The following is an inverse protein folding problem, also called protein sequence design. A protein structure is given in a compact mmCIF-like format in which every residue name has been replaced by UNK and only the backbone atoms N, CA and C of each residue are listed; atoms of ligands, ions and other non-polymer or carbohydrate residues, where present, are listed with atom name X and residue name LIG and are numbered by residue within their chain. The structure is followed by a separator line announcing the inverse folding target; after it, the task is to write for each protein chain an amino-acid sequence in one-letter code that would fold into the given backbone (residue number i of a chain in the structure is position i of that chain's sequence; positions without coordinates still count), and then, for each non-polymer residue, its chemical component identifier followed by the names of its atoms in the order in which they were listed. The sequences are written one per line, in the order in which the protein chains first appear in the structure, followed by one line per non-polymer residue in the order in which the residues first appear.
data_IF_953157687122
#
_entry.id   IF_953157687122
#
_cell.length_a   1.000
_cell.length_b   1.000
_cell.length_c   1.000
_cell.angle_alpha   90.00
_cell.angle_beta   90.00
_cell.angle_gamma   90.00
#
_symmetry.space_group_name_H-M   'P 1'
#
loop_
_entity.id
_entity.type
_entity.pdbx_description
1 polymer ?
#
# COMPACT_ATOMS: atom_id res chain seq x y z
N UNK A 1 55.02 -29.34 -27.53
CA UNK A 1 54.41 -28.99 -25.78
C UNK A 1 54.59 -27.62 -26.29
N UNK A 2 53.23 -26.90 -26.22
CA UNK A 2 53.38 -25.29 -26.28
C UNK A 2 51.82 -25.27 -27.03
N UNK A 3 50.95 -25.58 -25.62
CA UNK A 3 48.98 -24.71 -25.55
C UNK A 3 49.08 -23.50 -26.11
N UNK A 4 48.16 -23.45 -26.60
CA UNK A 4 47.54 -22.07 -27.31
C UNK A 4 46.15 -22.02 -26.55
N UNK A 5 46.45 -20.75 -25.69
CA UNK A 5 45.58 -19.89 -24.23
C UNK A 5 44.53 -19.22 -25.68
N UNK A 6 43.37 -19.42 -25.61
CA UNK A 6 42.48 -18.36 -26.25
C UNK A 6 42.47 -17.68 -24.88
N UNK A 7 42.54 -16.29 -25.30
CA UNK A 7 42.03 -14.80 -24.64
C UNK A 7 40.44 -15.01 -24.37
N UNK A 8 39.54 -15.36 -23.68
CA UNK A 8 38.25 -15.02 -23.78
C UNK A 8 38.02 -13.56 -23.38
N UNK A 9 37.77 -13.07 -24.40
CA UNK A 9 36.99 -11.86 -24.68
C UNK A 9 35.58 -11.40 -23.55
N UNK A 10 36.26 -10.85 -22.01
CA UNK A 10 35.28 -10.46 -21.55
C UNK A 10 34.24 -9.57 -22.09
N UNK A 11 32.87 -9.44 -22.00
CA UNK A 11 31.76 -8.28 -22.59
C UNK A 11 31.99 -7.01 -21.47
N UNK A 12 31.95 -6.23 -21.73
CA UNK A 12 32.36 -5.00 -21.17
C UNK A 12 30.82 -4.66 -20.38
N UNK A 13 30.18 -5.01 -19.33
CA UNK A 13 28.98 -4.30 -19.01
C UNK A 13 28.31 -2.93 -19.36
N UNK A 14 27.19 -3.12 -20.04
CA UNK A 14 26.77 -1.94 -20.46
C UNK A 14 26.92 -1.38 -19.71
N UNK A 15 26.75 0.27 -19.80
CA UNK A 15 26.53 1.01 -18.56
C UNK A 15 24.99 1.41 -18.30
N UNK A 16 24.49 0.92 -17.15
CA UNK A 16 22.73 1.30 -16.48
C UNK A 16 22.70 2.84 -17.09
N UNK A 17 21.55 2.33 -17.63
CA UNK A 17 20.84 3.88 -18.12
C UNK A 17 20.00 4.85 -16.93
N UNK A 18 21.07 5.95 -16.74
CA UNK A 18 20.18 6.17 -15.50
C UNK A 18 18.94 7.19 -15.83
N UNK A 19 17.98 7.03 -15.72
CA UNK A 19 16.32 7.52 -15.40
C UNK A 19 16.45 8.99 -15.23
N UNK A 20 16.11 9.79 -16.42
CA UNK A 20 16.00 11.09 -16.52
C UNK A 20 15.82 11.65 -14.83
N UNK A 21 16.52 13.03 -14.60
CA UNK A 21 16.33 13.75 -13.41
C UNK A 21 15.21 14.26 -13.65
N UNK A 22 13.96 13.83 -13.15
CA UNK A 22 12.60 14.22 -12.47
C UNK A 22 12.82 15.00 -11.23
N UNK A 23 12.10 16.13 -11.53
CA UNK A 23 12.09 16.72 -10.07
C UNK A 23 11.22 16.42 -9.19
N UNK A 24 11.51 15.94 -8.08
CA UNK A 24 11.27 15.04 -6.96
C UNK A 24 10.11 16.09 -5.91
N UNK A 25 9.08 15.80 -5.72
CA UNK A 25 7.99 16.20 -5.13
C UNK A 25 7.36 15.55 -4.00
N UNK A 26 7.73 15.21 -3.24
CA UNK A 26 7.17 14.16 -2.23
C UNK A 26 6.16 14.06 -1.48
N UNK A 27 5.40 15.73 -1.20
CA UNK A 27 4.55 16.09 -0.78
C UNK A 27 3.70 17.04 -1.85
N UNK A 28 3.46 16.65 -3.10
CA UNK A 28 2.95 17.00 -4.52
C UNK A 28 4.02 17.97 -4.80
N UNK A 29 3.20 17.95 -6.35
CA UNK A 29 3.77 18.95 -7.19
C UNK A 29 2.99 20.44 -6.78
N UNK A 30 3.90 21.71 -6.70
CA UNK A 30 3.06 23.03 -6.14
C UNK A 30 2.51 23.74 -7.57
N UNK A 31 3.28 22.93 -9.12
CA UNK A 31 2.74 23.42 -9.96
C UNK A 31 1.21 22.54 -10.95
N UNK A 32 0.78 21.51 -9.89
CA UNK A 32 -0.10 20.81 -10.05
C UNK A 32 -1.54 22.09 -9.99
N UNK A 33 -2.58 21.55 -11.23
CA UNK A 33 -3.61 22.84 -10.97
C UNK A 33 -4.52 21.99 -9.77
N UNK A 34 -4.93 22.97 -9.22
CA UNK A 34 -6.35 22.64 -8.08
C UNK A 34 -7.50 21.70 -8.41
N UNK A 35 -7.81 21.58 -9.44
CA UNK A 35 -8.62 21.01 -10.46
C UNK A 35 -8.42 19.68 -11.87
N UNK A 36 -7.81 18.95 -11.57
CA UNK A 36 -6.98 18.23 -12.71
C UNK A 36 -8.26 17.78 -13.53
N UNK A 37 -7.82 17.74 -14.72
CA UNK A 37 -9.03 17.59 -16.07
C UNK A 37 -9.42 15.97 -15.41
N UNK A 38 -10.74 16.12 -15.70
CA UNK A 38 -11.76 14.18 -14.72
C UNK A 38 -12.97 14.56 -13.74
N UNK A 39 -12.61 15.52 -13.21
CA UNK A 39 -13.34 15.62 -11.80
C UNK A 39 -14.98 16.01 -12.42
N UNK A 40 -15.32 15.25 -13.57
CA UNK A 40 -16.62 15.18 -13.74
C UNK A 40 -17.18 14.45 -13.57
N UNK A 41 -18.53 14.46 -12.41
CA UNK A 41 -19.20 14.03 -12.11
C UNK A 41 -19.11 12.35 -11.89
N UNK A 42 -18.89 11.61 -10.86
CA UNK A 42 -19.67 10.52 -10.33
C UNK A 42 -20.69 10.76 -10.02
N UNK A 43 -21.42 9.44 -10.51
CA UNK A 43 -23.36 9.23 -10.34
C UNK A 43 -23.43 8.96 -8.78
N UNK A 44 -22.74 9.33 -7.94
CA UNK A 44 -22.70 9.40 -6.24
C UNK A 44 -24.04 10.23 -6.15
N UNK A 45 -24.79 10.38 -6.44
CA UNK A 45 -26.04 11.24 -5.90
C UNK A 45 -26.94 10.63 -5.43
N UNK A 46 -26.59 10.37 -4.16
CA UNK A 46 -27.38 9.86 -2.98
C UNK A 46 -28.96 10.15 -3.39
N UNK A 47 -29.89 10.10 -3.87
CA UNK A 47 -31.18 10.69 -4.03
C UNK A 47 -31.34 11.48 -2.58
N UNK A 48 -32.09 12.42 -2.41
CA UNK A 48 -32.46 12.94 -1.74
C UNK A 48 -33.62 12.53 -0.49
N UNK A 49 -34.24 11.44 -1.34
CA UNK A 49 -35.28 10.50 -0.76
C UNK A 49 -35.54 9.15 -1.51
N UNK A 50 -34.78 8.09 -1.41
CA UNK A 50 -34.36 7.07 -1.89
C UNK A 50 -35.46 6.36 -1.76
N UNK A 51 -36.61 5.81 -2.74
CA UNK A 51 -37.60 5.11 -2.35
C UNK A 51 -37.28 3.70 -2.52
N UNK A 52 -35.58 2.94 -2.77
CA UNK A 52 -35.07 1.64 -3.14
C UNK A 52 -33.69 2.24 -3.03
N UNK A 53 -32.91 0.87 -2.68
CA UNK A 53 -31.59 1.22 -2.01
C UNK A 53 -30.89 1.73 -3.40
N UNK A 54 -29.83 2.63 -3.50
CA UNK A 54 -28.80 3.33 -3.71
C UNK A 54 -28.20 2.36 -4.90
N UNK A 55 -27.89 2.10 -6.11
CA UNK A 55 -27.28 1.43 -6.74
C UNK A 55 -26.26 2.37 -7.28
N UNK A 56 -24.62 2.30 -7.10
CA UNK A 56 -23.60 2.78 -8.34
C UNK A 56 -23.22 1.78 -9.00
N UNK A 57 -22.99 2.71 -10.84
CA UNK A 57 -22.60 2.44 -11.63
C UNK A 57 -21.23 1.47 -11.70
N UNK A 58 -20.23 2.42 -10.59
CA UNK A 58 -18.59 2.27 -10.60
C UNK A 58 -18.01 3.07 -12.21
N UNK A 59 -18.83 3.21 -12.89
CA UNK A 59 -17.86 3.73 -14.20
C UNK A 59 -17.66 5.26 -13.93
N UNK A 60 -16.91 5.64 -14.30
CA UNK A 60 -15.84 6.98 -14.61
C UNK A 60 -14.98 7.02 -15.67
N UNK A 61 -15.08 8.25 -15.99
CA UNK A 61 -13.97 8.61 -17.01
C UNK A 61 -12.57 9.07 -16.34
N UNK A 62 -11.54 8.16 -16.43
CA UNK A 62 -10.53 8.35 -15.64
C UNK A 62 -10.66 7.88 -14.10
N UNK A 63 -9.75 7.91 -13.13
CA UNK A 63 -10.12 7.72 -11.33
C UNK A 63 -11.08 8.72 -10.65
N UNK A 64 -11.78 7.67 -9.96
CA UNK A 64 -13.33 8.66 -9.12
C UNK A 64 -12.99 9.81 -8.27
N UNK A 65 -13.58 10.64 -8.53
CA UNK A 65 -13.05 12.05 -7.99
C UNK A 65 -13.12 11.08 -6.25
N UNK A 66 -12.34 12.53 -5.86
CA UNK A 66 -11.89 12.29 -3.91
C UNK A 66 -10.33 12.55 -3.70
N UNK A 67 -10.40 12.42 -2.22
CA UNK A 67 -9.34 13.82 -2.07
C UNK A 67 -8.92 13.53 -0.44
N UNK A 68 -7.47 13.05 -0.70
CA UNK A 68 -6.64 12.68 0.66
C UNK A 68 -5.63 14.24 1.28
N UNK A 69 -6.19 14.97 1.27
CA UNK A 69 -6.07 16.55 1.79
C UNK A 69 -6.14 16.45 3.09
N UNK A 70 -5.63 15.71 3.94
CA UNK A 70 -5.29 16.10 5.34
C UNK A 70 -3.97 15.87 6.05
N UNK A 71 -3.56 16.04 7.24
CA UNK A 71 -2.48 15.32 7.72
C UNK A 71 -2.36 14.37 8.37
N UNK A 72 -2.17 13.18 8.07
CA UNK A 72 -1.80 12.02 8.87
C UNK A 72 -1.61 12.20 10.39
N UNK A 73 -2.16 11.38 11.54
CA UNK A 73 -1.92 11.62 12.45
C UNK A 73 -0.94 11.26 13.01
N UNK A 74 0.77 12.00 13.66
CA UNK A 74 1.76 11.81 13.69
C UNK A 74 2.76 11.26 14.91
N UNK A 75 1.61 11.40 15.70
CA UNK A 75 1.46 10.77 17.27
C UNK A 75 2.35 11.94 18.25
N UNK A 76 2.96 11.45 19.07
CA UNK A 76 3.58 12.01 20.44
C UNK A 76 4.78 12.04 21.27
N UNK A 77 5.55 12.34 21.21
CA UNK A 77 7.04 12.20 22.25
C UNK A 77 6.87 11.36 23.09
N UNK A 78 5.73 11.85 24.14
CA UNK A 78 5.16 11.24 25.07
C UNK A 78 3.94 10.47 24.68
N UNK A 79 3.85 9.47 24.24
CA UNK A 79 2.96 8.39 23.79
C UNK A 79 1.31 8.46 24.82
N UNK A 80 1.59 8.00 25.70
CA UNK A 80 0.82 8.20 27.00
C UNK A 80 -0.01 9.83 27.03
N UNK A 81 0.91 10.49 26.19
CA UNK A 81 0.13 12.31 26.23
C UNK A 81 -0.51 12.27 25.21
N UNK A 82 -0.49 11.24 24.21
CA UNK A 82 -0.89 11.82 22.90
C UNK A 82 -2.76 11.73 23.02
N UNK A 83 -3.24 12.60 22.20
CA UNK A 83 -4.79 12.55 22.32
C UNK A 83 -5.48 12.39 20.99
N UNK A 84 -4.72 12.36 19.69
CA UNK A 84 -5.30 11.84 18.49
C UNK A 84 -5.97 10.47 18.96
N UNK A 85 -6.91 10.42 17.58
CA UNK A 85 -7.81 9.20 17.84
C UNK A 85 -7.00 7.98 17.90
N UNK A 86 -7.73 7.19 18.45
CA UNK A 86 -6.95 5.92 18.24
C UNK A 86 -7.09 5.22 16.63
N UNK A 87 -7.53 5.35 15.61
CA UNK A 87 -8.11 5.38 14.11
C UNK A 87 -8.22 6.87 13.66
N UNK A 88 -7.69 7.23 12.89
CA UNK A 88 -7.65 7.78 11.93
C UNK A 88 -8.37 7.60 10.65
N UNK A 89 -9.89 8.09 10.38
CA UNK A 89 -11.24 7.98 9.53
C UNK A 89 -11.18 9.18 8.63
N UNK A 90 -10.79 8.59 7.41
CA UNK A 90 -10.62 9.63 5.69
C UNK A 90 -11.48 9.02 5.13
N UNK A 91 -12.26 9.73 4.57
CA UNK A 91 -13.82 9.11 3.13
C UNK A 91 -12.75 9.87 2.03
N UNK A 92 -12.02 8.97 1.40
CA UNK A 92 -11.56 9.17 0.04
C UNK A 92 -12.77 10.35 -0.99
N UNK A 93 -14.05 8.96 -0.77
CA UNK A 93 -15.05 9.67 -1.53
C UNK A 93 -16.31 8.41 -1.12
N UNK A 94 -17.61 8.64 -1.35
CA UNK A 94 -18.56 7.95 -1.25
C UNK A 94 -18.59 6.47 -0.79
N UNK A 95 -17.54 5.68 -0.97
CA UNK A 95 -17.20 4.38 -1.22
C UNK A 95 -15.91 4.08 -0.55
N UNK A 96 -15.03 5.01 -0.32
CA UNK A 96 -13.86 4.77 -0.51
C UNK A 96 -13.39 5.04 1.07
N UNK A 97 -12.30 4.60 1.35
CA UNK A 97 -11.89 4.48 2.99
C UNK A 97 -10.42 4.56 3.38
N UNK A 98 -9.60 5.24 3.92
CA UNK A 98 -8.32 5.44 3.90
C UNK A 98 -8.53 5.13 5.79
N UNK A 99 -7.86 4.02 6.73
CA UNK A 99 -7.66 4.02 7.76
C UNK A 99 -6.24 4.08 8.01
N UNK A 100 -6.01 5.25 9.44
CA UNK A 100 -4.75 5.03 9.57
C UNK A 100 -4.84 4.60 11.40
N UNK A 101 -4.11 3.46 11.90
CA UNK A 101 -3.78 3.46 13.38
C UNK A 101 -2.21 4.41 13.94
N UNK A 102 -3.25 5.13 14.80
CA UNK A 102 -2.55 6.02 15.56
C UNK A 102 -0.74 5.33 16.21
N UNK A 103 0.06 6.33 15.49
CA UNK A 103 1.56 6.22 15.90
C UNK A 103 1.96 5.47 17.49
N UNK A 104 1.24 6.21 18.18
CA UNK A 104 1.19 6.13 19.61
C UNK A 104 0.90 4.84 20.34
N UNK A 105 -0.09 4.12 19.52
CA UNK A 105 -0.71 2.61 19.66
C UNK A 105 0.69 1.68 19.07
N UNK A 106 1.13 1.57 17.62
CA UNK A 106 1.78 1.10 17.18
C UNK A 106 2.65 1.55 16.27
N UNK A 107 3.98 2.06 16.40
CA UNK A 107 5.10 2.81 15.55
C UNK A 107 5.01 2.72 14.32
N UNK A 108 4.63 1.57 13.56
CA UNK A 108 4.26 1.90 11.82
C UNK A 108 2.84 2.41 11.62
N UNK A 109 2.21 2.76 12.61
CA UNK A 109 0.95 3.51 11.93
C UNK A 109 0.30 2.81 11.00
N UNK A 110 0.01 1.58 10.82
CA UNK A 110 -0.40 1.02 9.40
C UNK A 110 -1.65 1.37 8.75
N UNK A 111 -1.79 1.66 7.48
CA UNK A 111 -3.23 1.71 7.15
C UNK A 111 -3.98 0.40 6.19
N UNK A 112 -4.94 0.58 6.73
CA UNK A 112 -6.25 -0.22 6.17
C UNK A 112 -7.02 0.25 5.03
N UNK A 113 -7.27 -0.66 4.34
CA UNK A 113 -8.36 0.46 3.15
C UNK A 113 -9.71 -0.35 3.59
N UNK A 114 -10.84 0.33 3.26
CA UNK A 114 -12.35 0.03 3.77
C UNK A 114 -13.31 0.42 2.10
N UNK A 115 -13.08 -0.57 1.56
CA UNK A 115 -13.73 -0.07 -0.32
C UNK A 115 -15.65 -0.88 -0.37
N UNK A 116 -16.09 -0.14 -0.58
CA UNK A 116 -17.87 -0.17 -1.01
C UNK A 116 -18.12 -0.94 -2.61
N UNK A 117 -18.94 -1.86 -2.72
CA UNK A 117 -19.52 -2.30 -3.87
C UNK A 117 -21.32 -2.18 -3.56
N UNK A 118 -22.10 -2.58 -4.60
CA UNK A 118 -23.49 -3.38 -4.51
C UNK A 118 -23.58 -3.81 -4.02
N UNK A 119 -22.83 -5.25 -3.57
CA UNK A 119 -23.54 -6.26 -3.14
C UNK A 119 -22.08 -6.99 -2.19
N UNK A 120 -20.73 -6.35 -1.30
CA UNK A 120 -19.99 -6.42 -0.90
C UNK A 120 -19.27 -5.16 -0.29
N UNK A 121 -18.67 -5.52 0.74
CA UNK A 121 -17.19 -4.60 1.64
C UNK A 121 -16.20 -5.24 1.24
N UNK A 122 -15.08 -4.25 1.30
CA UNK A 122 -13.59 -5.41 1.48
C UNK A 122 -12.63 -4.45 2.39
N UNK A 123 -12.38 -4.95 3.34
CA UNK A 123 -11.26 -4.43 3.79
C UNK A 123 -10.19 -4.62 3.47
N UNK A 124 -9.26 -4.10 3.28
CA UNK A 124 -7.84 -4.92 3.03
C UNK A 124 -6.88 -4.62 4.10
N UNK A 125 -6.04 -5.45 4.94
CA UNK A 125 -5.22 -5.21 5.75
C UNK A 125 -5.66 -5.17 7.29
N UNK A 126 -5.21 -5.45 8.68
CA UNK A 126 -5.94 -5.43 10.00
C UNK A 126 -5.49 -4.24 10.90
N UNK A 127 -4.15 -3.58 10.16
CA UNK A 127 -3.02 -3.46 11.19
C UNK A 127 -2.28 -4.27 12.05
N UNK A 128 -1.65 -3.40 13.26
CA UNK A 128 -0.73 -4.36 13.65
C UNK A 128 -1.21 -4.14 15.58
N UNK A 129 -2.53 -4.15 15.95
CA UNK A 129 -3.19 -3.97 16.97
C UNK A 129 -4.17 -5.19 17.26
N UNK A 130 -4.10 -6.12 17.88
CA UNK A 130 -5.13 -6.77 18.20
C UNK A 130 -6.49 -6.58 18.88
N UNK A 131 -5.49 -5.45 20.11
CA UNK A 131 -6.37 -5.48 21.78
C UNK A 131 -7.13 -4.34 21.06
N UNK A 132 -8.74 -4.38 20.92
CA UNK A 132 -9.43 -3.38 20.44
C UNK A 132 -9.81 -2.10 21.08
N UNK A 133 -9.08 -2.51 22.70
CA UNK A 133 -9.15 -0.87 24.09
C UNK A 133 -7.75 0.39 22.95
N UNK A 134 -7.11 -0.10 22.32
CA UNK A 134 -5.95 0.28 21.92
C UNK A 134 -5.93 0.53 20.68
N UNK A 135 -6.78 -0.28 19.85
CA UNK A 135 -7.02 0.01 18.45
C UNK A 135 -8.16 -0.58 17.64
N UNK A 136 -9.62 0.17 18.04
CA UNK A 136 -10.88 -0.55 17.99
C UNK A 136 -11.22 -0.58 16.43
N UNK A 137 -10.76 -1.55 15.58
CA UNK A 137 -10.59 -1.48 14.08
C UNK A 137 -12.12 -2.02 14.17
N UNK A 138 -12.44 -3.44 14.47
CA UNK A 138 -14.40 -3.63 14.45
C UNK A 138 -14.96 -2.63 14.80
N UNK A 139 -15.00 -1.68 15.78
CA UNK A 139 -16.48 -1.37 15.92
C UNK A 139 -15.73 0.36 14.86
N UNK A 140 -15.43 0.55 14.63
CA UNK A 140 -14.74 2.00 13.64
C UNK A 140 -15.32 1.16 12.53
N UNK A 141 -15.00 0.21 11.60
CA UNK A 141 -15.14 -0.66 10.81
C UNK A 141 -17.20 -0.51 10.91
N UNK A 142 -17.52 -1.17 11.74
CA UNK A 142 -18.99 -1.41 11.70
C UNK A 142 -19.83 -0.30 11.63
N UNK A 143 -19.14 0.99 12.50
CA UNK A 143 -19.82 2.25 12.56
C UNK A 143 -19.73 3.08 10.89
N UNK A 144 -18.70 2.55 10.55
CA UNK A 144 -18.60 2.96 9.09
C UNK A 144 -19.93 2.43 7.74
N UNK A 145 -20.24 1.29 8.08
CA UNK A 145 -20.62 0.61 7.16
C UNK A 145 -22.27 1.03 7.99
N UNK A 146 -22.33 0.63 8.86
CA UNK A 146 -23.81 1.26 9.53
C UNK A 146 -24.26 2.41 8.94
N UNK A 147 -23.40 3.57 8.75
CA UNK A 147 -23.64 4.88 8.12
C UNK A 147 -24.11 4.74 6.47
N UNK A 148 -22.79 4.13 5.95
CA UNK A 148 -22.66 3.98 4.42
C UNK A 148 -24.69 2.79 3.77
N UNK A 149 -24.51 1.86 5.06
CA UNK A 149 -25.86 1.38 4.92
C UNK A 149 -26.99 2.42 4.66
N UNK A 150 -27.30 3.25 5.83
CA UNK A 150 -28.37 4.12 6.31
C UNK A 150 -28.09 4.60 4.60
N UNK A 151 -27.33 5.49 4.36
CA UNK A 151 -26.97 6.38 3.24
C UNK A 151 -27.50 6.13 1.96
N UNK A 152 -27.41 4.13 1.66
CA UNK A 152 -27.43 3.71 0.22
C UNK A 152 -28.72 2.94 0.90
N UNK A 153 -29.57 3.41 1.69
CA UNK A 153 -31.04 2.89 1.67
C UNK A 153 -31.04 1.01 2.02
N UNK A 154 -29.92 0.77 2.38
CA UNK A 154 -29.99 -1.44 3.14
C UNK A 154 -29.27 -1.14 4.65
N UNK A 155 -30.10 -2.65 4.76
CA UNK A 155 -30.09 -3.08 5.64
C UNK A 155 -28.72 -3.42 6.55
N UNK A 156 -27.98 -4.09 5.50
CA UNK A 156 -26.82 -4.52 5.53
C UNK A 156 -25.62 -4.54 4.65
N UNK A 157 -24.64 -5.30 4.74
CA UNK A 157 -23.71 -5.19 2.96
C UNK A 157 -22.86 -6.35 3.92
N UNK A 158 -22.38 -7.75 3.27
CA UNK A 158 -21.46 -8.59 3.61
C UNK A 158 -20.20 -8.13 3.43
N UNK A 159 -19.31 -8.15 4.60
CA UNK A 159 -17.60 -8.06 4.50
C UNK A 159 -17.01 -9.06 3.95
N UNK A 160 -15.63 -8.83 3.22
CA UNK A 160 -14.51 -9.33 2.94
C UNK A 160 -13.29 -8.88 3.83
N UNK A 161 -12.46 -9.88 4.44
CA UNK A 161 -11.24 -9.39 5.32
C UNK A 161 -10.15 -9.93 4.57
N UNK A 162 -9.43 -8.96 3.68
CA UNK A 162 -8.55 -9.47 3.15
C UNK A 162 -7.27 -9.04 3.56
N UNK A 163 -6.07 -9.74 3.45
CA UNK A 163 -4.93 -8.77 3.74
C UNK A 163 -3.68 -8.84 2.37
N UNK A 164 -2.84 -7.79 2.31
CA UNK A 164 -1.99 -8.18 1.32
C UNK A 164 -0.57 -9.09 1.77
N UNK A 165 -0.51 -9.32 3.10
CA UNK A 165 0.16 -10.84 3.48
C UNK A 165 -0.07 -11.11 4.84
N UNK A 166 -0.77 -12.70 4.65
CA UNK A 166 -0.92 -13.45 6.04
C UNK A 166 0.80 -13.85 7.11
N UNK A 167 1.46 -13.64 6.65
CA UNK A 167 2.82 -13.52 7.20
C UNK A 167 2.75 -11.79 8.13
N UNK A 168 2.62 -10.33 7.51
CA UNK A 168 2.81 -9.59 7.90
C UNK A 168 1.92 -9.56 9.28
N UNK A 169 2.77 -9.29 10.08
CA UNK A 169 2.07 -9.05 11.59
C UNK A 169 1.95 -7.46 11.92
N UNK A 170 2.72 -6.71 10.86
CA UNK A 170 2.52 -4.85 11.40
C UNK A 170 0.58 -4.79 9.99
N UNK A 171 0.32 -5.92 9.42
CA UNK A 171 -1.04 -5.45 8.63
C UNK A 171 -2.25 -6.25 9.59
N UNK A 172 -1.99 -7.85 10.24
CA UNK A 172 -2.45 -8.84 10.13
C UNK A 172 -3.30 -9.01 11.70
N UNK A 173 -2.93 -8.45 12.88
CA UNK A 173 -3.09 -8.49 14.05
C UNK A 173 -4.66 -7.94 14.36
N UNK A 174 -5.33 -6.99 13.80
CA UNK A 174 -6.66 -6.35 14.15
C UNK A 174 -7.29 -7.45 13.48
N UNK A 175 -7.00 -8.66 12.77
CA UNK A 175 -8.10 -9.82 11.93
C UNK A 175 -8.65 -10.37 13.24
N UNK A 176 -8.19 -10.48 14.24
CA UNK A 176 -8.88 -11.40 15.50
C UNK A 176 -10.24 -10.30 15.92
N UNK A 177 -10.02 -9.22 15.66
CA UNK A 177 -11.60 -8.74 16.15
C UNK A 177 -12.59 -9.09 15.49
N UNK A 178 -12.41 -9.55 14.13
CA UNK A 178 -13.58 -9.73 13.14
C UNK A 178 -13.94 -11.40 13.30
N UNK A 179 -13.46 -11.81 14.16
CA UNK A 179 -13.86 -13.22 14.73
C UNK A 179 -14.92 -13.07 15.19
N UNK A 180 -16.14 -14.21 14.69
CA UNK A 180 -17.14 -14.35 14.67
C UNK A 180 -18.76 -13.01 14.38
N UNK A 181 -18.20 -11.99 13.20
CA UNK A 181 -19.16 -10.68 12.91
C UNK A 181 -19.66 -11.28 12.22
N UNK A 182 -20.90 -11.11 12.31
CA UNK A 182 -22.06 -11.51 11.07
C UNK A 182 -21.70 -10.73 9.79
N UNK A 183 -21.92 -12.25 8.33
CA UNK A 183 -21.78 -11.77 7.66
C UNK A 183 -20.32 -11.25 7.08
N UNK A 184 -19.18 -11.97 7.57
CA UNK A 184 -18.04 -11.93 7.36
C UNK A 184 -17.11 -12.95 6.96
N UNK A 185 -16.11 -12.41 5.73
CA UNK A 185 -15.64 -14.22 5.20
C UNK A 185 -14.49 -13.33 5.70
N UNK A 186 -13.49 -13.62 6.35
CA UNK A 186 -12.04 -13.88 6.59
C UNK A 186 -11.00 -14.60 5.72
N UNK A 187 -10.22 -14.25 4.48
CA UNK A 187 -9.43 -14.96 3.76
C UNK A 187 -8.64 -15.55 4.58
N UNK A 188 -8.65 -16.94 4.39
CA UNK A 188 -7.51 -17.75 5.10
C UNK A 188 -5.66 -17.51 5.27
N UNK A 189 -5.15 -17.20 6.10
CA UNK A 189 -3.45 -16.88 5.82
C UNK A 189 -2.94 -18.13 5.61
N UNK A 190 -3.00 -19.41 5.54
CA UNK A 190 -2.07 -20.31 4.84
C UNK A 190 -1.43 -20.43 3.71
N UNK A 191 -1.03 -20.09 2.70
CA UNK A 191 -0.63 -19.65 1.50
C UNK A 191 -1.45 -20.67 0.76
N UNK A 192 -1.31 -22.20 0.98
CA UNK A 192 -1.37 -23.10 0.23
C UNK A 192 -3.53 -22.89 0.06
N UNK A 193 -4.31 -22.59 1.24
CA UNK A 193 -5.57 -22.26 1.85
C UNK A 193 -6.50 -20.80 0.65
N UNK A 194 -5.34 -19.73 1.14
CA UNK A 194 -5.18 -18.23 0.46
C UNK A 194 -5.20 -18.27 -0.89
N UNK A 195 -4.48 -19.44 -1.69
CA UNK A 195 -4.20 -20.20 -2.96
C UNK A 195 -5.88 -20.36 -3.69
N UNK A 196 -6.23 -21.05 -2.65
CA UNK A 196 -7.41 -21.93 -3.16
C UNK A 196 -8.48 -21.03 -3.02
N UNK A 197 -8.34 -19.88 -2.17
CA UNK A 197 -9.57 -19.31 -2.28
C UNK A 197 -9.61 -18.18 -2.76
N UNK A 198 -8.49 -17.59 -3.24
CA UNK A 198 -8.53 -16.66 -4.78
C UNK A 198 -8.40 -17.40 -5.84
N UNK A 199 -8.43 -19.12 -6.07
CA UNK A 199 -8.67 -19.68 -7.42
C UNK A 199 -7.25 -19.42 -8.04
N UNK A 200 -6.28 -19.26 -7.60
CA UNK A 200 -4.87 -19.21 -7.89
C UNK A 200 -4.25 -20.14 -8.63
N UNK A 201 -5.21 -21.64 -8.04
CA UNK A 201 -4.88 -22.92 -8.35
C UNK A 201 -3.47 -22.94 -9.04
N UNK A 202 -2.75 -23.77 -10.18
CA UNK A 202 -1.38 -23.91 -10.92
C UNK A 202 -1.22 -22.72 -11.03
N UNK A 203 -1.74 -21.57 -11.74
CA UNK A 203 -0.84 -20.29 -11.97
C UNK A 203 -0.47 -19.32 -11.18
N UNK A 204 -0.13 -19.65 -9.70
CA UNK A 204 0.61 -18.92 -9.20
C UNK A 204 1.85 -18.87 -9.57
N UNK A 205 2.68 -17.87 -9.70
CA UNK A 205 2.38 -16.26 -9.19
C UNK A 205 1.64 -15.61 -10.48
N UNK A 206 1.63 -15.85 -11.47
CA UNK A 206 1.11 -15.37 -12.71
C UNK A 206 0.08 -15.04 -13.40
N UNK A 207 -0.86 -15.62 -12.87
CA UNK A 207 -2.51 -15.47 -12.98
C UNK A 207 -3.28 -14.08 -11.73
N UNK A 208 -4.10 -13.79 -12.45
CA UNK A 208 -4.59 -12.18 -11.58
C UNK A 208 -5.98 -13.10 -11.50
N UNK A 209 -6.54 -12.87 -9.88
CA UNK A 209 -8.04 -13.49 -9.44
C UNK A 209 -8.56 -11.83 -9.34
N UNK A 210 -10.30 -12.02 -8.87
CA UNK A 210 -11.51 -11.25 -8.36
C UNK A 210 -11.99 -11.26 -7.34
N UNK A 211 -12.15 -9.97 -6.82
CA UNK A 211 -12.96 -9.45 -5.75
C UNK A 211 -14.48 -9.25 -6.21
N UNK A 212 -15.56 -9.07 -6.72
CA UNK A 212 -16.49 -8.81 -6.90
C UNK A 212 -17.40 -8.34 -5.58
N UNK A 213 -17.19 -6.38 -5.46
CA UNK A 213 -18.10 -6.21 -4.54
C UNK A 213 -19.19 -5.89 -4.75
N UNK A 214 -20.23 -6.38 -6.47
CA UNK A 214 -21.16 -5.94 -7.03
C UNK A 214 -21.07 -4.72 -7.47
N UNK A 215 -20.57 -5.02 -8.65
CA UNK A 215 -20.30 -3.82 -9.79
C UNK A 215 -18.91 -3.52 -9.78
N UNK A 216 -18.49 -3.26 -8.74
CA UNK A 216 -17.02 -2.97 -8.30
C UNK A 216 -16.36 -3.98 -8.17
N UNK A 217 -15.18 -4.18 -9.37
CA UNK A 217 -14.66 -5.44 -8.86
C UNK A 217 -13.05 -5.11 -8.82
N UNK A 218 -12.94 -5.85 -7.76
CA UNK A 218 -10.97 -5.61 -7.25
C UNK A 218 -10.47 -6.92 -7.84
N UNK A 219 -9.11 -6.57 -8.66
CA UNK A 219 -8.14 -7.56 -8.95
C UNK A 219 -7.30 -7.63 -7.51
N UNK A 220 -7.18 -9.27 -8.03
CA UNK A 220 -6.15 -9.44 -7.05
C UNK A 220 -4.65 -10.35 -7.92
N UNK A 221 -3.65 -9.46 -7.23
CA UNK A 221 -2.59 -9.49 -7.85
C UNK A 221 -1.53 -10.60 -7.51
N UNK A 222 -1.01 -11.57 -7.45
CA UNK A 222 0.39 -12.23 -6.56
C UNK A 222 1.37 -11.37 -7.03
N UNK A 223 2.08 -10.90 -5.51
CA UNK A 223 3.48 -10.27 -5.30
C UNK A 223 3.95 -10.79 -4.29
N UNK A 224 4.83 -12.03 -4.74
CA UNK A 224 5.67 -12.38 -3.30
C UNK A 224 7.11 -11.90 -3.64
N UNK A 225 7.70 -12.17 -2.59
CA UNK A 225 8.90 -11.08 -2.32
C UNK A 225 8.87 -10.60 -0.99
N UNK A 226 8.30 -9.71 -0.69
CA UNK A 226 8.69 -8.93 0.82
C UNK A 226 8.23 -10.35 1.49
N UNK A 227 7.40 -10.80 1.57
CA UNK A 227 6.09 -11.82 1.95
C UNK A 227 6.38 -12.90 0.77
N UNK A 228 5.77 -14.40 1.71
CA UNK A 228 5.94 -15.36 0.32
C UNK A 228 4.88 -15.56 -0.21
N UNK A 229 3.80 -15.47 0.57
CA UNK A 229 2.04 -14.71 0.48
C UNK A 229 1.67 -13.74 -0.38
N UNK A 230 2.42 -12.45 -0.36
CA UNK A 230 2.37 -11.40 -0.84
C UNK A 230 1.16 -11.24 -1.66
N UNK A 231 0.16 -10.29 -1.96
CA UNK A 231 -0.91 -9.99 -2.97
C UNK A 231 -0.68 -8.83 -3.01
N UNK A 232 -1.30 -7.75 -4.15
CA UNK A 232 -1.49 -6.74 -4.65
C UNK A 232 -3.00 -6.21 -5.05
N UNK A 233 -3.75 -5.63 -4.68
CA UNK A 233 -4.93 -5.53 -4.61
C UNK A 233 -5.24 -3.96 -5.57
N UNK A 234 -5.71 -4.54 -6.96
CA UNK A 234 -6.06 -3.06 -7.88
C UNK A 234 -8.29 -2.52 -7.65
N UNK A 235 -7.81 -1.11 -7.12
CA UNK A 235 -9.10 -1.22 -7.40
C UNK A 235 -9.68 -0.07 -8.97
N UNK A 236 -10.14 -0.44 -9.27
CA UNK A 236 -10.33 0.30 -10.84
C UNK A 236 -11.04 1.44 -10.80
N UNK A 237 -12.04 1.57 -9.94
CA UNK A 237 -13.21 3.16 -9.71
C UNK A 237 -12.40 3.71 -9.67
N UNK A 238 -11.22 3.87 -8.18
CA UNK A 238 -10.41 4.95 -7.85
C UNK A 238 -8.87 5.09 -8.33
N UNK A 239 -8.79 3.68 -10.09
CA UNK A 239 -6.80 3.79 -10.39
C UNK A 239 -6.14 3.49 -8.78
N UNK A 240 -6.80 3.08 -7.68
CA UNK A 240 -5.56 2.64 -6.53
C UNK A 240 -4.92 0.90 -7.03
N UNK A 241 -3.46 1.21 -6.68
CA UNK A 241 -2.84 0.14 -6.14
C UNK A 241 -2.11 -0.29 -4.99
N UNK A 242 -3.41 -0.98 -4.09
CA UNK A 242 -2.94 -1.61 -2.94
C UNK A 242 -1.63 -2.24 -2.30
N UNK A 243 -0.70 -2.17 -2.20
CA UNK A 243 1.33 -2.78 -2.28
C UNK A 243 0.95 -3.59 -1.25
N UNK A 244 0.47 -3.15 0.13
CA UNK A 244 1.25 -3.12 1.06
C UNK A 244 2.50 -3.02 1.93
N UNK A 245 3.25 -4.28 2.01
CA UNK A 245 4.58 -4.11 2.18
C UNK A 245 5.55 -4.28 1.12
N UNK A 246 5.02 -4.32 -0.01
CA UNK A 246 5.64 -5.09 -1.44
C UNK A 246 6.62 -3.15 -2.04
N UNK A 247 5.43 -2.36 -1.56
CA UNK A 247 6.21 -1.09 -2.50
C UNK A 247 5.31 -0.01 -1.27
N UNK A 248 5.97 0.53 -0.70
CA UNK A 248 5.13 1.57 0.08
C UNK A 248 6.83 2.90 0.69
N UNK A 249 6.52 4.29 1.02
CA UNK A 249 7.12 4.94 1.17
C UNK A 249 7.89 4.46 2.78
N UNK A 250 8.42 3.54 2.44
CA UNK A 250 9.59 2.91 4.17
C UNK A 250 10.45 2.31 3.74
N UNK A 251 11.47 1.28 5.05
CA UNK A 251 12.19 0.36 4.99
C UNK A 251 11.66 -1.12 4.36
N UNK A 252 11.70 -1.32 3.57
CA UNK A 252 10.68 -2.81 2.35
C UNK A 252 12.17 -3.86 2.57
N UNK A 253 11.69 -4.70 3.66
CA UNK A 253 12.45 -6.12 3.79
C UNK A 253 12.43 -6.62 2.59
N UNK A 254 13.10 -7.56 2.18
CA UNK A 254 12.99 -8.63 1.13
C UNK A 254 13.41 -9.78 1.42
N UNK A 255 12.05 -10.66 1.70
CA UNK A 255 12.40 -11.75 2.47
C UNK A 255 12.62 -12.64 0.96
N UNK A 256 12.44 -12.82 -0.30
CA UNK A 256 13.10 -13.15 -1.77
C UNK A 256 13.41 -11.99 -2.80
N UNK A 257 14.74 -11.88 -3.24
CA UNK A 257 14.83 -11.08 -4.58
C UNK A 257 14.52 -11.62 -5.66
N UNK A 258 14.32 -12.41 -6.00
CA UNK A 258 14.60 -12.89 -7.09
C UNK A 258 12.74 -13.03 -7.64
N UNK A 259 11.30 -13.32 -6.35
CA UNK A 259 10.37 -13.27 -6.44
C UNK A 259 10.22 -11.70 -6.55
N UNK A 260 10.39 -10.56 -5.61
CA UNK A 260 10.56 -9.68 -5.25
C UNK A 260 10.33 -8.71 -6.34
N UNK A 261 11.80 -8.72 -7.29
CA UNK A 261 11.74 -8.38 -8.69
C UNK A 261 10.73 -8.61 -9.90
N UNK A 262 10.60 -9.89 -9.92
CA UNK A 262 9.72 -10.28 -10.76
C UNK A 262 7.89 -9.96 -10.42
N UNK A 263 8.19 -9.70 -9.48
CA UNK A 263 6.74 -8.91 -8.47
C UNK A 263 6.40 -7.67 -9.15
N UNK A 264 7.45 -6.69 -8.83
CA UNK A 264 7.40 -5.42 -9.03
C UNK A 264 7.41 -5.62 -10.78
N UNK A 265 7.67 -6.17 -11.68
CA UNK A 265 8.06 -6.42 -13.17
C UNK A 265 6.45 -6.73 -13.37
N UNK A 266 5.76 -7.71 -12.79
CA UNK A 266 3.87 -8.05 -13.20
C UNK A 266 3.48 -6.90 -13.21
N UNK A 267 3.58 -6.21 -12.29
CA UNK A 267 3.37 -4.46 -11.44
C UNK A 267 3.12 -3.59 -12.41
N UNK A 268 4.53 -3.67 -13.05
CA UNK A 268 4.74 -2.43 -14.04
C UNK A 268 3.68 -3.37 -14.95
N UNK A 269 3.82 -4.34 -15.65
CA UNK A 269 3.13 -4.92 -16.78
C UNK A 269 1.71 -4.75 -16.67
N UNK A 270 0.92 -4.91 -15.34
CA UNK A 270 -0.32 -4.62 -15.23
C UNK A 270 -0.43 -3.16 -15.22
N UNK A 271 0.06 -2.27 -14.80
CA UNK A 271 0.30 -1.00 -14.29
C UNK A 271 0.76 -0.41 -16.19
N UNK A 272 1.27 -0.74 -17.01
CA UNK A 272 0.78 -0.27 -18.55
C UNK A 272 0.07 -0.94 -19.31
N UNK A 273 -1.22 -1.53 -19.10
CA UNK A 273 -2.22 -2.37 -19.15
C UNK A 273 -3.29 -1.78 -18.37
N UNK A 274 -3.17 -0.72 -17.60
CA UNK A 274 -4.57 -0.47 -16.37
C UNK A 274 -3.95 0.98 -16.21
N UNK A 275 -4.96 1.93 -16.30
CA UNK A 275 -4.26 3.41 -15.30
C UNK A 275 -4.45 3.23 -13.79
N UNK A 276 -3.15 3.61 -13.26
CA UNK A 276 -2.87 3.58 -11.76
C UNK A 276 -2.66 5.36 -11.36
N UNK A 277 -3.57 5.60 -10.74
CA UNK A 277 -3.31 6.81 -9.97
C UNK A 277 -2.59 7.02 -8.84
N UNK A 278 -2.64 6.03 -8.15
CA UNK A 278 -1.41 6.00 -7.02
C UNK A 278 -1.21 4.26 -6.54
N UNK A 279 -0.30 4.60 -5.69
CA UNK A 279 0.29 3.06 -5.21
C UNK A 279 0.40 3.52 -3.52
N UNK A 280 -1.07 2.72 -3.42
CA UNK A 280 -0.88 2.60 -1.87
C UNK A 280 -0.79 1.61 -0.77
N UNK A 281 0.25 1.82 0.20
CA UNK A 281 1.38 0.76 0.51
C UNK A 281 1.05 0.62 2.31
N UNK A 282 1.49 -0.37 2.88
CA UNK A 282 1.20 -0.50 4.44
C UNK A 282 1.25 0.33 5.63
N UNK A 283 1.93 1.39 5.79
CA UNK A 283 2.33 2.15 6.24
C UNK A 283 3.47 3.55 5.56
N UNK A 284 4.01 4.64 6.76
CA UNK A 284 4.95 5.58 6.38
C UNK A 284 6.28 5.42 6.97
N UNK A 285 7.28 5.50 6.61
CA UNK A 285 8.37 5.15 7.60
C UNK A 285 9.27 6.34 7.06
N UNK A 286 9.03 6.49 5.84
CA UNK A 286 10.17 7.79 4.87
C UNK A 286 9.49 9.37 5.18
N UNK A 287 11.04 10.36 5.57
CA UNK A 287 10.50 11.69 5.86
C UNK A 287 9.74 12.15 4.44
N UNK A 288 9.11 13.40 4.68
CA UNK A 288 9.25 14.53 3.59
C UNK A 288 10.73 14.76 2.56
N UNK A 289 11.82 14.29 3.61
CA UNK A 289 13.13 14.62 3.13
C UNK A 289 13.58 13.76 2.38
N UNK A 290 14.00 13.65 1.06
CA UNK A 290 14.13 12.09 0.15
C UNK A 290 15.24 11.35 0.91
N UNK A 291 15.18 10.12 1.02
CA UNK A 291 16.31 9.30 1.69
C UNK A 291 16.39 9.23 2.88
N UNK A 292 15.37 9.98 3.95
CA UNK A 292 15.38 9.50 5.49
C UNK A 292 14.03 9.31 5.67
N UNK A 293 14.38 8.66 7.00
CA UNK A 293 13.22 7.78 7.41
C UNK A 293 13.63 7.73 8.71
N UNK A 294 12.39 7.55 9.59
CA UNK A 294 12.64 7.60 10.85
C UNK A 294 12.78 6.41 11.60
N UNK A 295 13.41 5.85 12.46
CA UNK A 295 14.40 5.32 13.12
C UNK A 295 12.89 4.15 13.95
N UNK A 296 12.83 2.85 14.37
CA UNK A 296 12.12 1.82 14.96
C UNK A 296 11.57 2.27 15.98
N UNK A 297 10.64 1.88 16.12
CA UNK A 297 9.87 2.55 17.35
C UNK A 297 9.61 3.76 17.43
N UNK A 298 10.07 5.26 16.80
CA UNK A 298 9.74 6.16 16.67
C UNK A 298 7.60 6.54 17.04
N UNK A 299 7.70 6.87 17.89
CA UNK A 299 6.32 7.33 18.49
C UNK A 299 5.76 8.50 17.61
N UNK A 300 6.93 9.69 17.23
CA UNK A 300 6.09 10.80 17.30
C UNK A 300 7.44 11.27 15.35
N UNK A 301 6.07 11.28 14.43
CA UNK A 301 6.55 11.57 13.32
C UNK A 301 6.34 12.81 11.75
N UNK A 302 6.04 13.59 12.49
CA UNK A 302 5.25 14.91 12.07
C UNK A 302 6.01 15.33 10.81
N UNK A 303 7.34 14.85 10.40
CA UNK A 303 7.21 15.24 8.82
C UNK A 303 7.67 14.03 8.05
N UNK A 304 6.53 12.81 8.41
CA UNK A 304 6.23 11.95 7.16
C UNK A 304 5.96 12.06 6.17
N UNK A 305 6.55 11.80 5.04
CA UNK A 305 5.95 11.49 3.42
C UNK A 305 4.50 11.69 3.33
N UNK A 306 3.64 11.96 1.84
CA UNK A 306 2.38 11.50 2.20
C UNK A 306 2.32 10.48 1.49
N UNK A 307 1.14 9.55 1.85
CA UNK A 307 1.05 8.38 1.94
C UNK A 307 0.96 7.90 0.31
N UNK A 308 0.56 8.98 -0.66
CA UNK A 308 0.54 7.96 -2.07
C UNK A 308 1.79 8.47 -2.85
N UNK A 309 1.89 6.93 -3.44
CA UNK A 309 2.94 7.44 -4.29
C UNK A 309 2.32 7.49 -6.18
N UNK A 310 3.43 7.49 -7.15
CA UNK A 310 3.49 7.78 -8.17
C UNK A 310 3.81 6.16 -9.00
N UNK A 311 3.04 6.04 -10.21
CA UNK A 311 3.22 4.39 -10.38
C UNK A 311 4.59 4.53 -10.93
N UNK A 312 5.27 5.37 -11.72
CA UNK A 312 6.45 5.55 -11.96
C UNK A 312 7.73 5.18 -10.89
N UNK A 313 7.29 5.11 -9.75
CA UNK A 313 8.38 4.53 -8.37
C UNK A 313 7.99 3.13 -8.79
N UNK A 314 7.24 2.66 -9.57
CA UNK A 314 7.46 0.66 -9.99
C UNK A 314 8.86 0.78 -11.02
N UNK A 315 8.86 1.78 -11.78
CA UNK A 315 10.54 1.63 -12.73
C UNK A 315 11.66 1.91 -11.81
N UNK A 316 11.61 2.85 -10.99
CA UNK A 316 12.51 2.95 -9.60
C UNK A 316 12.59 1.51 -8.89
N UNK A 317 11.95 1.50 -8.75
CA UNK A 317 11.90 0.05 -7.48
C UNK A 317 12.40 -0.76 -8.21
N UNK A 318 12.23 -1.10 -9.58
CA UNK A 318 12.70 -2.54 -10.70
C UNK A 318 14.51 -2.45 -10.54
N UNK A 319 14.36 -1.00 -11.37
CA UNK A 319 16.30 -1.08 -11.33
C UNK A 319 16.87 -0.75 -9.84
N UNK A 320 16.20 -0.54 -8.91
CA UNK A 320 17.12 -1.01 -7.28
C UNK A 320 16.81 -2.37 -6.88
N UNK A 321 16.25 -3.20 -7.33
CA UNK A 321 15.78 -4.54 -6.98
C UNK A 321 16.93 -5.21 -7.90
N UNK A 322 16.83 -5.09 -8.48
CA UNK A 322 18.06 -5.52 -9.98
C UNK A 322 19.13 -5.52 -9.34
N UNK A 323 19.60 -4.12 -8.73
CA UNK A 323 21.07 -3.48 -7.80
C UNK A 323 21.71 -4.55 -6.85
N UNK A 324 20.28 -4.48 -5.64
CA UNK A 324 20.67 -5.61 -4.98
C UNK A 324 20.19 -7.05 -4.64
N UNK A 325 20.01 -7.36 -5.97
CA UNK A 325 19.54 -8.84 -6.14
C UNK A 325 20.95 -9.56 -6.29
N UNK A 326 21.19 -10.58 -5.27
CA UNK A 326 22.30 -11.57 -4.66
C UNK A 326 22.93 -10.93 -3.73
N UNK A 327 22.75 -9.83 -3.48
CA UNK A 327 23.73 -8.75 -2.69
C UNK A 327 22.85 -9.34 -0.77
N UNK A 328 23.82 -9.23 0.14
CA UNK A 328 23.35 -8.83 1.80
C UNK A 328 23.51 -7.33 2.01
N UNK A 329 22.46 -6.94 1.62
CA UNK A 329 22.89 -4.88 1.65
C UNK A 329 21.78 -3.78 1.73
N UNK A 330 21.86 -3.14 2.42
CA UNK A 330 20.62 -1.85 2.49
C UNK A 330 20.91 -0.72 1.71
N UNK A 331 19.87 -0.60 0.85
CA UNK A 331 19.87 0.70 -0.22
C UNK A 331 19.20 1.72 0.08
N UNK A 332 19.30 2.95 0.38
CA UNK A 332 18.46 4.09 0.57
C UNK A 332 18.09 4.57 -0.81
N UNK A 333 16.98 4.77 -1.53
CA UNK A 333 16.54 5.82 -2.49
C UNK A 333 15.61 6.78 -1.77
N UNK A 334 14.98 8.02 -2.46
CA UNK A 334 14.31 8.98 -1.75
C UNK A 334 13.05 8.71 -1.10
N UNK A 335 12.39 7.51 -1.48
CA UNK A 335 11.04 6.98 -1.50
C UNK A 335 10.82 5.94 -0.51
N UNK A 336 11.96 5.21 -0.50
CA UNK A 336 12.22 3.95 -0.13
C UNK A 336 13.71 3.56 0.05
N UNK A 337 13.63 2.43 1.42
CA UNK A 337 14.74 1.92 1.70
C UNK A 337 14.60 -0.10 1.13
N UNK A 338 15.59 -0.27 0.32
CA UNK A 338 15.65 -2.13 0.18
C UNK A 338 16.18 -2.24 1.28
N UNK A 339 16.27 -3.91 2.17
CA UNK A 339 16.66 -3.99 2.66
C UNK A 339 16.57 -5.55 2.23
N UNK A 340 18.06 -6.37 1.98
CA UNK A 340 17.76 -7.48 1.09
C UNK A 340 19.06 -7.94 1.77
N UNK A 341 18.67 -9.61 2.56
CA UNK A 341 19.46 -10.41 3.08
C UNK A 341 20.09 -9.51 4.83
N UNK A 342 19.41 -8.55 5.40
CA UNK A 342 20.18 -7.98 6.20
C UNK A 342 19.13 -8.12 7.23
N UNK A 343 19.43 -7.50 8.39
CA UNK A 343 18.31 -7.15 9.46
C UNK A 343 17.73 -5.62 9.55
N UNK A 344 16.54 -5.43 9.87
CA UNK A 344 15.82 -4.24 9.42
C UNK A 344 16.30 -3.23 10.83
N UNK A 345 17.28 -2.85 11.08
CA UNK A 345 18.08 -2.35 12.26
C UNK A 345 19.64 -2.22 11.05
N UNK A 346 19.58 -2.57 10.07
CA UNK A 346 21.05 -2.34 9.04
C UNK A 346 21.52 -1.15 8.99
N UNK A 347 22.67 -0.70 9.48
CA UNK A 347 22.86 0.63 8.87
C UNK A 347 23.96 0.55 7.84
N UNK A 348 24.28 2.27 7.22
CA UNK A 348 24.77 2.21 5.95
C UNK A 348 25.67 3.36 6.20
N UNK A 349 26.44 3.74 5.67
CA UNK A 349 27.65 5.10 5.24
C UNK A 349 27.16 5.30 4.23
N UNK A 350 26.96 4.51 3.47
CA UNK A 350 26.71 5.06 2.18
C UNK A 350 25.55 5.70 1.73
N UNK A 351 25.81 6.49 1.19
CA UNK A 351 24.64 7.49 1.04
C UNK A 351 24.50 7.82 -1.04
N UNK A 352 23.42 7.24 -1.45
CA UNK A 352 22.90 6.97 -2.18
C UNK A 352 23.05 8.14 -3.84
N UNK A 353 24.06 7.63 -4.64
CA UNK A 353 24.13 8.40 -5.89
C UNK A 353 22.57 9.55 -6.33
N UNK A 354 22.79 10.60 -6.29
CA UNK A 354 21.75 11.40 -6.99
C UNK A 354 20.70 11.90 -5.78
N UNK A 355 20.76 11.48 -4.62
CA UNK A 355 19.51 12.17 -3.39
C UNK A 355 20.60 13.06 -2.87
N UNK A 356 19.75 13.95 -2.36
CA UNK A 356 20.21 15.14 -1.97
C UNK A 356 21.00 14.39 -0.23
N UNK A 357 21.85 14.78 0.26
CA UNK A 357 22.18 14.52 1.76
C UNK A 357 21.66 15.82 2.50
N UNK A 358 20.37 16.39 3.09
CA UNK A 358 20.14 17.16 3.52
C UNK A 358 19.78 17.13 4.99
N UNK A 359 20.28 17.66 5.86
CA UNK A 359 19.85 17.60 6.98
C UNK A 359 18.11 17.55 7.81
N UNK A 360 17.31 16.02 8.07
CA UNK A 360 16.19 16.32 8.35
C UNK A 360 16.37 17.52 9.51
N UNK A 361 14.97 17.95 9.53
CA UNK A 361 14.23 18.50 10.98
C UNK A 361 14.26 16.85 11.98
N UNK A 362 15.35 17.51 12.80
CA UNK A 362 14.94 16.48 13.86
C UNK A 362 13.65 17.17 14.93
N UNK A 363 12.68 16.09 14.78
CA UNK A 363 11.83 15.74 15.73
C UNK A 363 11.93 16.91 17.20
N UNK A 364 13.27 16.49 17.87
CA UNK A 364 13.50 16.84 18.82
C UNK A 364 15.27 16.24 19.79
#
# INVERSE_FOLDING_TARGET
MGNAVTQDSASSPTPAVKPPPRPYYPNGNIAAGYNPPGVRNTSSVVPLHPGKPVIHDYACDGPAPGNLAFRWTYGSNIAARNRDPRVQIVQYNEDTFVLRQNVCVHWEAPFTYLLFGNKGALLIDTGATADARHYPLRETVDAIVSRWCQARGRASIPLTVALTSGEDIAQNQGLVQFAGRPGTTIVPKPLAVMKQFYGFGGTWPSGTSRIDLGDRVIEVIPTPGTHKDGVSFYDPYCDFLFTGDLLFPGKINIGNDRDFLASLERLKAFAAAKPVKWLLGGHVEMMFVPGKYYPRFATYKPYERVLEMTPDLIDEAIVHARAVQGKDMMLIRPDFVLFNGVSPDQRTKVWPEGVPNIDAPHPF
#
